data_IF_767217128073
#
_entry.id   IF_767217128073
#
_cell.length_a   1.000
_cell.length_b   1.000
_cell.length_c   1.000
_cell.angle_alpha   90.00
_cell.angle_beta   90.00
_cell.angle_gamma   90.00
#
_symmetry.space_group_name_H-M   'P 1'
#
loop_
_entity.id
_entity.type
_entity.pdbx_description
1 polymer ?
#
# COMPACT_ATOMS: atom_id res chain seq x y z
N UNK A 1 -0.50 -15.78 -9.32
CA UNK A 1 0.27 -16.33 -8.99
C UNK A 1 0.98 -16.62 -7.71
N UNK A 2 2.22 -16.75 -7.60
CA UNK A 2 2.56 -17.81 -6.00
C UNK A 2 2.49 -16.78 -4.98
N UNK A 3 2.48 -17.20 -3.70
CA UNK A 3 2.26 -16.54 -2.65
C UNK A 3 3.28 -16.12 -2.13
N UNK A 4 4.69 -16.90 -2.36
CA UNK A 4 6.13 -16.45 -2.60
C UNK A 4 6.39 -14.98 -3.81
N UNK A 5 5.75 -15.26 -4.79
CA UNK A 5 6.26 -14.22 -5.84
C UNK A 5 5.24 -13.42 -5.46
N UNK A 6 4.09 -13.07 -4.69
CA UNK A 6 3.23 -12.18 -4.14
C UNK A 6 3.73 -11.35 -2.69
N UNK A 7 4.31 -11.83 -2.13
CA UNK A 7 5.54 -11.61 -1.04
C UNK A 7 6.64 -11.03 -1.69
N UNK A 8 7.32 -11.22 -2.48
CA UNK A 8 8.28 -10.56 -3.06
C UNK A 8 8.16 -9.03 -3.37
N UNK A 9 6.79 -9.02 -4.15
CA UNK A 9 6.32 -8.08 -5.15
C UNK A 9 5.95 -7.13 -3.99
N UNK A 10 5.40 -7.09 -2.88
CA UNK A 10 4.81 -6.50 -1.61
C UNK A 10 5.63 -6.12 -1.27
N UNK A 11 7.03 -7.03 -0.60
CA UNK A 11 8.17 -6.16 -0.55
C UNK A 11 8.64 -5.00 -0.87
N UNK A 12 9.38 -5.13 -2.29
CA UNK A 12 9.45 -4.21 -3.53
C UNK A 12 9.03 -3.00 -3.22
N UNK A 13 7.70 -3.15 -3.33
CA UNK A 13 6.79 -2.11 -3.28
C UNK A 13 6.67 -1.05 -2.16
N UNK A 14 6.55 -2.10 -0.57
CA UNK A 14 7.17 -1.46 0.78
C UNK A 14 8.19 -0.59 0.44
N UNK A 15 8.99 -1.16 -0.04
CA UNK A 15 10.60 -0.26 0.04
C UNK A 15 10.40 0.80 -0.59
N UNK A 16 10.11 0.76 -1.53
CA UNK A 16 9.91 2.23 -3.01
C UNK A 16 8.89 2.63 -1.72
N UNK A 17 7.85 2.58 -1.41
CA UNK A 17 7.12 3.57 -0.53
C UNK A 17 7.65 4.41 0.60
N UNK A 18 8.45 3.20 1.52
CA UNK A 18 9.21 3.58 2.52
C UNK A 18 10.25 4.75 2.16
N UNK A 19 10.58 4.38 1.16
CA UNK A 19 12.23 5.42 0.50
C UNK A 19 11.22 7.11 0.50
N UNK A 20 10.20 6.76 -0.59
CA UNK A 20 9.10 8.27 -0.53
C UNK A 20 8.04 8.62 0.68
N UNK A 21 7.97 7.80 1.53
CA UNK A 21 7.48 8.34 2.78
C UNK A 21 8.32 9.15 4.08
N UNK A 22 9.82 8.80 4.14
CA UNK A 22 10.57 9.39 4.32
C UNK A 22 11.08 10.44 3.73
N UNK A 23 11.16 10.61 2.72
CA UNK A 23 11.73 12.31 1.95
C UNK A 23 10.67 13.44 1.68
N UNK A 24 9.17 12.69 2.20
CA UNK A 24 8.02 13.55 2.80
C UNK A 24 7.44 13.27 3.78
N UNK A 25 8.04 14.23 4.86
CA UNK A 25 7.92 13.97 6.25
C UNK A 25 6.48 14.40 6.66
N UNK A 26 6.29 15.55 5.27
CA UNK A 26 4.76 15.89 5.74
C UNK A 26 3.15 15.15 5.83
N UNK A 27 3.62 14.44 5.34
CA UNK A 27 2.63 12.67 5.47
C UNK A 27 2.53 12.26 6.03
N UNK A 28 3.67 12.57 7.70
CA UNK A 28 3.48 11.72 9.09
C UNK A 28 2.30 12.37 9.49
N UNK A 29 1.42 12.91 9.39
CA UNK A 29 0.73 13.92 10.17
C UNK A 29 -1.07 13.00 9.74
N UNK A 30 -1.21 12.01 8.31
CA UNK A 30 -2.40 11.93 8.03
C UNK A 30 -2.53 9.89 8.30
N UNK A 31 -1.49 9.62 9.04
CA UNK A 31 -1.58 8.08 9.10
C UNK A 31 -1.89 7.39 10.42
N UNK A 32 -2.74 6.51 10.72
CA UNK A 32 -3.16 6.32 12.00
C UNK A 32 -2.37 5.60 12.75
N UNK A 33 -1.70 5.97 14.06
CA UNK A 33 -0.54 4.91 14.85
C UNK A 33 -0.08 3.14 14.34
N UNK A 34 -1.73 3.31 14.39
CA UNK A 34 -1.73 1.78 14.32
C UNK A 34 -2.71 0.81 13.13
N UNK A 35 -2.55 1.83 12.21
CA UNK A 35 -2.82 1.17 10.79
C UNK A 35 -2.04 0.17 9.74
N UNK A 36 -2.37 -1.26 9.43
CA UNK A 36 -2.04 -1.63 8.50
C UNK A 36 -2.15 -0.83 7.32
N UNK A 37 -1.14 -1.14 6.34
CA UNK A 37 -0.27 -0.49 5.18
C UNK A 37 -0.86 -1.57 4.03
N UNK A 38 -1.84 -1.18 2.86
CA UNK A 38 -1.70 -2.31 2.08
C UNK A 38 -1.69 -1.36 0.51
N UNK A 39 -0.49 -2.08 -0.05
CA UNK A 39 0.32 -0.95 -1.30
C UNK A 39 -0.29 -1.49 -2.38
N UNK A 40 -0.70 -1.10 -3.41
CA UNK A 40 -1.11 -1.18 -4.60
C UNK A 40 -0.58 -0.46 -5.48
N UNK A 41 -0.07 -1.42 -6.79
CA UNK A 41 1.04 -1.30 -8.01
C UNK A 41 0.39 -0.44 -8.89
N UNK A 42 0.45 0.84 -9.79
CA UNK A 42 0.06 0.83 -10.71
C UNK A 42 -0.26 0.56 -11.91
N UNK A 43 0.94 -0.89 -12.03
CA UNK A 43 0.67 -1.59 -13.40
C UNK A 43 0.39 -3.02 -13.19
N UNK A 44 0.39 -3.76 -11.96
CA UNK A 44 0.63 -4.85 -11.22
C UNK A 44 -0.94 -5.77 -11.16
N UNK A 45 -1.78 -5.81 -11.68
CA UNK A 45 -3.31 -5.65 -12.03
C UNK A 45 -3.18 -7.25 -11.20
N UNK A 46 -2.40 -8.51 -10.91
CA UNK A 46 -2.67 -9.59 -10.26
C UNK A 46 -2.24 -9.38 -9.17
N UNK A 47 -0.91 -8.23 -8.97
CA UNK A 47 -0.68 -8.66 -7.73
C UNK A 47 -2.00 -7.43 -6.52
N UNK A 48 -2.56 -6.44 -7.62
CA UNK A 48 -3.92 -5.48 -6.67
C UNK A 48 -4.95 -6.75 -6.43
N UNK A 49 -4.71 -7.27 -7.46
CA UNK A 49 -6.27 -8.47 -6.90
C UNK A 49 -6.04 -9.60 -5.41
N UNK A 50 -4.69 -9.69 -5.59
CA UNK A 50 -4.32 -10.49 -4.53
C UNK A 50 -4.17 -9.20 -2.90
N UNK A 51 -3.94 -8.18 -3.14
CA UNK A 51 -3.95 -6.81 -1.93
C UNK A 51 -5.35 -6.75 -2.21
N UNK A 52 -6.47 -6.84 -2.66
CA UNK A 52 -7.62 -6.20 -2.42
C UNK A 52 -8.28 -7.33 -1.29
N UNK A 53 -7.83 -8.66 -1.56
CA UNK A 53 -8.51 -9.72 -0.53
C UNK A 53 -7.87 -9.36 0.44
N UNK A 54 -6.67 -9.23 0.76
CA UNK A 54 -6.08 -8.84 2.11
C UNK A 54 -6.19 -7.35 2.29
N UNK A 55 -6.94 -6.43 2.19
CA UNK A 55 -7.72 -5.53 2.33
C UNK A 55 -9.18 -5.61 2.85
N UNK A 56 -9.47 -6.83 2.43
CA UNK A 56 -11.23 -7.07 2.97
C UNK A 56 -10.81 -7.95 3.37
N UNK A 57 -9.93 -8.53 4.05
CA UNK A 57 -9.61 -9.47 5.26
C UNK A 57 -9.60 -8.73 6.81
N UNK A 58 -8.96 -7.66 6.59
CA UNK A 58 -7.93 -6.47 7.67
C UNK A 58 -9.75 -5.42 8.01
N UNK A 59 -10.31 -5.45 6.88
CA UNK A 59 -10.82 -4.73 7.23
C UNK A 59 -12.45 -5.32 8.19
N UNK A 60 -12.84 -6.78 7.88
CA UNK A 60 -13.23 -7.64 8.04
C UNK A 60 -13.38 -8.22 9.55
N UNK A 61 -11.60 -7.87 10.09
CA UNK A 61 -11.04 -8.42 11.51
C UNK A 61 -11.07 -7.15 12.49
N UNK A 62 -11.69 -6.03 11.89
CA UNK A 62 -11.83 -4.33 12.65
C UNK A 62 -10.40 -3.38 12.42
N UNK A 63 -9.37 -4.06 11.60
CA UNK A 63 -7.83 -3.46 11.50
C UNK A 63 -8.54 -2.02 10.97
N UNK A 64 -7.98 -1.27 11.45
CA UNK A 64 -7.30 -0.13 10.86
C UNK A 64 -6.58 -0.45 9.17
N UNK A 65 -6.90 0.21 8.05
CA UNK A 65 -6.26 0.32 6.98
C UNK A 65 -5.96 1.67 6.44
N UNK A 66 -4.93 1.85 5.89
CA UNK A 66 -4.37 2.75 5.15
C UNK A 66 -4.55 2.14 3.76
N UNK A 67 -5.18 2.15 2.36
CA UNK A 67 -4.91 1.75 0.74
C UNK A 67 -3.71 2.76 0.33
N UNK A 68 -2.48 2.14 0.24
CA UNK A 68 -1.38 3.14 -0.84
C UNK A 68 -1.36 2.81 -2.00
N UNK A 69 -1.53 3.67 -3.25
CA UNK A 69 -1.77 3.38 -4.62
C UNK A 69 -0.70 3.81 -5.32
N UNK A 70 -0.07 3.48 -5.91
CA UNK A 70 1.24 4.09 -7.30
C UNK A 70 0.34 4.50 -8.34
N UNK A 71 0.86 5.59 -8.55
CA UNK A 71 0.10 6.42 -9.88
C UNK A 71 0.91 6.76 -10.83
N UNK A 72 0.78 6.89 -11.69
CA UNK A 72 1.73 7.27 -13.14
C UNK A 72 2.02 9.05 -12.63
N UNK A 73 1.63 9.97 -12.13
CA UNK A 73 2.17 10.96 -11.19
C UNK A 73 3.47 10.89 -11.19
N UNK A 74 4.59 11.91 -11.64
CA UNK A 74 5.66 11.87 -11.32
C UNK A 74 5.77 13.02 -9.80
N UNK A 75 4.93 13.71 -9.30
CA UNK A 75 4.65 14.54 -8.55
C UNK A 75 4.38 14.15 -7.17
N UNK A 76 3.37 13.10 -7.84
CA UNK A 76 2.71 12.78 -6.62
C UNK A 76 2.50 11.25 -7.11
N UNK A 77 2.97 10.85 -7.28
CA UNK A 77 3.88 8.76 -6.87
C UNK A 77 2.67 7.71 -6.39
N UNK A 78 2.45 8.59 -4.96
CA UNK A 78 1.21 7.83 -4.25
C UNK A 78 0.00 8.30 -4.36
N UNK A 79 -0.97 7.54 -3.93
CA UNK A 79 -2.48 8.35 -3.07
C UNK A 79 -2.53 7.62 -1.99
N UNK A 80 -3.51 8.00 -1.08
CA UNK A 80 -3.91 7.50 -0.10
C UNK A 80 -5.20 7.83 0.37
N UNK A 81 -5.80 6.35 0.53
CA UNK A 81 -7.26 6.71 1.49
C UNK A 81 -7.12 5.68 2.21
N UNK A 82 -8.26 5.81 3.34
CA UNK A 82 -8.93 5.28 4.41
C UNK A 82 -10.33 4.83 3.76
N UNK A 83 -10.24 3.21 3.68
CA UNK A 83 -11.71 2.27 3.03
C UNK A 83 -12.53 2.37 4.20
#
# INVERSE_FOLDING_TARGET
MSKAKIIFKNISLSEKFSLYYLDNPNLFVDFPNNASIVIFSKSDNELNKSNDKILKDLIQEGTEVVKVQETSDQNTPWRFSSP
#
